data_IF_756846127144
#
_entry.id   IF_756846127144
#
_cell.length_a   1.000
_cell.length_b   1.000
_cell.length_c   1.000
_cell.angle_alpha   90.00
_cell.angle_beta   90.00
_cell.angle_gamma   90.00
#
_symmetry.space_group_name_H-M   'P 1'
#
loop_
_entity.id
_entity.type
_entity.pdbx_description
1 polymer ?
#
# COMPACT_ATOMS: atom_id res chain seq x y z
N UNK A 1 -36.34 2.32 42.30
CA UNK A 1 -35.25 3.14 42.36
C UNK A 1 -33.77 2.85 41.80
N UNK A 2 -34.22 2.01 40.75
CA UNK A 2 -33.30 1.24 40.06
C UNK A 2 -33.36 0.55 38.53
N UNK A 3 -34.09 2.09 37.68
CA UNK A 3 -34.11 1.54 36.31
C UNK A 3 -33.72 2.58 34.85
N UNK A 4 -32.84 3.28 35.80
CA UNK A 4 -32.45 4.48 34.68
C UNK A 4 -30.83 4.68 34.72
N UNK A 5 -30.56 3.58 35.36
CA UNK A 5 -28.82 3.87 35.29
C UNK A 5 -28.08 2.96 34.34
N UNK A 6 -28.76 1.79 33.50
CA UNK A 6 -27.75 0.93 32.54
C UNK A 6 -28.04 1.42 31.27
N UNK A 7 -28.72 1.79 31.06
CA UNK A 7 -28.76 2.56 29.32
C UNK A 7 -27.56 3.34 29.07
N UNK A 8 -27.19 4.20 30.10
CA UNK A 8 -25.98 5.46 29.32
C UNK A 8 -25.07 4.50 28.94
N UNK A 9 -24.35 3.50 30.06
CA UNK A 9 -22.83 3.21 29.78
C UNK A 9 -22.90 1.88 28.69
N UNK A 10 -23.76 1.52 27.76
CA UNK A 10 -23.27 0.89 26.97
C UNK A 10 -23.42 2.02 26.02
N UNK A 11 -24.24 3.12 25.81
CA UNK A 11 -24.17 3.92 24.57
C UNK A 11 -22.35 5.01 24.51
N UNK A 12 -21.68 4.43 25.55
CA UNK A 12 -20.50 5.64 25.69
C UNK A 12 -19.52 4.07 25.38
N UNK A 13 -19.64 3.03 25.36
CA UNK A 13 -18.76 1.88 24.94
C UNK A 13 -18.81 1.50 23.35
N UNK A 14 -19.76 1.84 22.26
CA UNK A 14 -19.77 1.43 21.22
C UNK A 14 -19.62 3.10 20.08
N UNK A 15 -19.23 4.13 21.14
CA UNK A 15 -18.09 5.25 20.02
C UNK A 15 -16.78 4.73 20.08
N UNK A 16 -16.11 4.07 20.93
CA UNK A 16 -14.63 4.13 20.53
C UNK A 16 -14.19 3.19 19.93
N UNK A 17 -14.84 2.10 19.10
CA UNK A 17 -14.96 0.84 18.69
C UNK A 17 -14.86 1.71 17.03
N UNK A 18 -15.20 2.47 16.51
CA UNK A 18 -15.59 2.97 15.28
C UNK A 18 -14.65 4.03 14.93
N UNK A 19 -13.01 3.39 14.81
CA UNK A 19 -12.00 4.25 14.63
C UNK A 19 -10.30 4.00 13.95
N UNK A 20 -10.40 2.70 13.90
CA UNK A 20 -9.10 1.95 13.79
C UNK A 20 -9.17 0.95 12.03
N UNK A 21 -10.12 1.48 11.55
CA UNK A 21 -10.22 0.93 10.11
C UNK A 21 -9.28 1.62 9.05
N UNK A 22 -8.66 2.72 9.53
CA UNK A 22 -8.33 3.59 8.93
C UNK A 22 -6.73 4.28 8.92
N UNK A 23 -6.39 3.30 9.80
CA UNK A 23 -4.82 3.38 10.61
C UNK A 23 -3.85 2.15 9.65
N UNK A 24 -4.54 1.09 9.04
CA UNK A 24 -4.34 -0.30 7.84
C UNK A 24 -3.59 0.42 6.77
N UNK A 25 -4.18 1.72 6.15
CA UNK A 25 -4.22 1.71 4.62
C UNK A 25 -2.65 3.18 4.65
N UNK A 26 -2.40 3.48 6.18
CA UNK A 26 -1.06 4.80 5.86
C UNK A 26 0.35 4.40 5.64
N UNK A 27 0.93 4.41 4.77
CA UNK A 27 2.18 4.17 4.24
C UNK A 27 3.21 4.43 5.47
N UNK A 28 3.77 3.50 6.31
CA UNK A 28 4.49 3.65 7.34
C UNK A 28 5.96 3.99 6.32
N UNK A 29 6.47 5.17 7.30
CA UNK A 29 8.01 5.48 6.86
C UNK A 29 8.65 4.76 7.60
N UNK A 30 9.98 4.41 6.37
CA UNK A 30 10.75 3.25 7.26
C UNK A 30 12.12 4.01 6.96
N UNK A 31 12.82 4.91 6.56
CA UNK A 31 13.70 5.68 6.89
C UNK A 31 14.17 6.60 5.37
N UNK A 32 14.79 7.33 5.80
CA UNK A 32 15.05 8.36 4.87
C UNK A 32 16.37 8.62 4.74
N UNK A 33 17.41 8.44 3.27
CA UNK A 33 18.94 8.98 3.05
C UNK A 33 18.67 9.98 1.71
N UNK A 34 19.67 10.91 1.80
CA UNK A 34 20.05 11.56 0.56
C UNK A 34 18.93 12.24 0.32
N UNK A 35 17.70 12.27 0.41
CA UNK A 35 16.88 12.81 0.12
C UNK A 35 15.78 11.99 -0.76
N UNK A 36 15.90 10.66 -0.37
CA UNK A 36 14.97 9.33 -0.54
C UNK A 36 14.71 9.67 0.56
N UNK A 37 13.04 8.96 0.44
CA UNK A 37 12.02 8.50 1.65
C UNK A 37 11.78 6.99 1.67
N UNK A 38 11.84 5.95 1.99
CA UNK A 38 11.17 4.74 1.86
C UNK A 38 9.94 4.72 2.65
N UNK A 39 8.68 4.18 2.51
CA UNK A 39 7.62 3.87 2.55
C UNK A 39 7.29 2.84 2.50
N UNK A 40 6.55 1.59 3.44
CA UNK A 40 5.98 0.55 3.47
C UNK A 40 4.69 0.56 3.60
N UNK A 41 3.90 -0.26 2.65
CA UNK A 41 2.27 0.01 2.85
C UNK A 41 2.06 -1.62 3.76
N UNK A 42 0.83 -1.65 4.11
CA UNK A 42 0.22 -2.91 4.56
C UNK A 42 0.30 -3.84 4.08
N UNK A 43 0.08 -3.63 2.68
CA UNK A 43 0.14 -5.36 2.18
C UNK A 43 1.56 -5.61 1.09
N UNK A 44 2.50 -4.83 2.38
CA UNK A 44 3.94 -5.04 1.84
C UNK A 44 4.92 -4.27 0.85
N UNK A 45 4.25 -3.36 -0.40
CA UNK A 45 4.61 -2.77 -0.95
C UNK A 45 6.02 -1.52 -0.66
N UNK A 46 7.26 -1.99 -0.86
CA UNK A 46 7.85 -0.78 -0.89
C UNK A 46 8.02 0.65 -1.98
N UNK A 47 7.59 1.60 -1.26
CA UNK A 47 7.20 3.19 -2.47
C UNK A 47 8.64 3.72 -1.62
N UNK A 48 9.25 3.95 -2.56
CA UNK A 48 10.71 5.03 -2.60
C UNK A 48 10.32 6.26 -3.25
N UNK A 49 10.19 7.34 -2.64
CA UNK A 49 9.78 8.86 -3.06
C UNK A 49 11.14 9.42 -3.12
N UNK A 50 11.07 10.54 -4.08
CA UNK A 50 12.36 11.47 -4.55
C UNK A 50 11.95 12.80 -4.56
N UNK A 51 11.46 14.09 -3.54
CA UNK A 51 10.68 15.12 -3.80
C UNK A 51 11.66 16.26 -5.00
N UNK A 52 11.32 16.72 -5.89
CA UNK A 52 11.91 17.07 -7.03
C UNK A 52 11.33 18.40 -7.66
N UNK A 53 11.52 19.76 -6.59
CA UNK A 53 10.47 20.67 -6.96
C UNK A 53 10.73 21.48 -8.19
N UNK A 54 11.77 21.27 -8.77
CA UNK A 54 12.66 22.02 -9.95
C UNK A 54 11.35 21.68 -11.51
N UNK A 55 10.67 21.11 -11.61
CA UNK A 55 10.07 20.47 -12.66
C UNK A 55 8.41 19.89 -12.07
N UNK A 56 7.10 20.66 -13.07
CA UNK A 56 6.19 20.07 -12.49
C UNK A 56 5.74 18.40 -13.37
N UNK A 57 6.27 17.57 -12.91
CA UNK A 57 6.10 16.70 -13.55
C UNK A 57 6.37 15.85 -12.21
N UNK A 58 5.65 15.00 -12.37
CA UNK A 58 5.36 12.99 -11.35
C UNK A 58 6.50 12.04 -12.60
N UNK A 59 7.08 11.43 -11.82
CA UNK A 59 7.30 10.22 -12.61
C UNK A 59 7.47 8.88 -11.93
N UNK A 60 6.05 7.74 -11.98
CA UNK A 60 6.04 6.61 -11.15
C UNK A 60 6.88 5.64 -11.91
N UNK A 61 7.66 4.78 -11.11
CA UNK A 61 7.96 3.54 -11.83
C UNK A 61 7.99 2.55 -10.67
N UNK A 62 7.54 1.57 -11.30
CA UNK A 62 7.11 0.21 -10.26
C UNK A 62 8.40 -1.15 -11.27
N UNK A 63 8.85 -1.67 -10.48
CA UNK A 63 9.66 -3.19 -10.50
C UNK A 63 9.04 -3.67 -10.01
N UNK A 64 8.42 -5.30 -10.74
CA UNK A 64 8.11 -6.15 -9.92
C UNK A 64 9.22 -6.91 -9.83
N UNK A 65 9.80 -8.06 -8.76
CA UNK A 65 10.90 -8.89 -8.68
C UNK A 65 10.70 -10.13 -8.97
N UNK A 66 10.05 -10.24 -10.68
CA UNK A 66 10.05 -11.30 -11.16
C UNK A 66 10.22 -11.33 -12.85
N UNK A 67 10.67 -12.50 -14.01
CA UNK A 67 11.29 -12.05 -14.57
C UNK A 67 11.30 -13.49 -15.23
N UNK A 68 12.39 -13.20 -16.16
CA UNK A 68 12.56 -15.19 -17.06
C UNK A 68 13.66 -15.99 -16.12
N UNK A 69 13.57 -15.66 -15.03
CA UNK A 69 14.92 -16.47 -14.14
C UNK A 69 13.68 -16.98 -13.43
N UNK A 70 12.34 -16.87 -13.28
CA UNK A 70 11.42 -17.67 -12.81
C UNK A 70 10.78 -18.17 -14.05
N UNK A 71 10.63 -18.33 -14.78
CA UNK A 71 9.93 -19.24 -15.48
C UNK A 71 10.30 -20.48 -15.60
N UNK A 72 9.76 -21.54 -15.30
CA UNK A 72 9.47 -23.09 -15.62
C UNK A 72 10.12 -23.62 -17.11
N UNK A 73 9.56 -24.87 -17.10
CA UNK A 73 9.83 -25.91 -18.46
C UNK A 73 8.59 -25.32 -19.06
N UNK A 74 8.40 -25.53 -20.05
CA UNK A 74 7.40 -24.64 -21.03
C UNK A 74 6.72 -24.05 -20.79
N UNK A 75 7.33 -22.48 -20.27
CA UNK A 75 6.92 -21.39 -19.75
C UNK A 75 8.07 -20.01 -20.21
N UNK A 76 8.69 -20.36 -21.45
CA UNK A 76 9.74 -19.53 -21.71
C UNK A 76 9.51 -18.23 -22.61
N UNK A 77 9.66 -17.62 -22.42
CA UNK A 77 8.88 -16.04 -22.70
C UNK A 77 7.67 -15.70 -22.26
N UNK A 78 7.01 -16.14 -21.09
CA UNK A 78 6.10 -15.75 -20.04
C UNK A 78 5.75 -14.46 -19.75
N UNK A 79 6.87 -14.06 -19.16
CA UNK A 79 7.41 -12.78 -18.46
C UNK A 79 7.27 -11.88 -19.34
N UNK A 80 7.71 -12.12 -20.55
CA UNK A 80 7.86 -10.85 -21.28
C UNK A 80 6.53 -10.90 -22.13
N UNK A 81 6.21 -11.63 -22.38
CA UNK A 81 4.21 -11.69 -22.67
C UNK A 81 3.65 -11.25 -21.92
N UNK A 82 3.53 -11.17 -20.30
CA UNK A 82 2.74 -10.69 -19.83
C UNK A 82 3.12 -9.07 -19.76
N UNK A 83 4.14 -8.52 -20.00
CA UNK A 83 4.34 -7.15 -20.13
C UNK A 83 3.80 -6.62 -20.81
N UNK A 84 3.67 -7.55 -22.37
CA UNK A 84 3.22 -6.57 -23.06
C UNK A 84 2.04 -6.79 -23.29
N UNK A 85 0.95 -7.95 -22.40
CA UNK A 85 -0.13 -8.21 -22.00
C UNK A 85 -0.73 -6.66 -21.36
N UNK A 86 0.09 -6.28 -20.06
CA UNK A 86 -0.16 -5.42 -19.34
C UNK A 86 -0.76 -4.13 -19.69
N UNK A 87 -0.51 -3.79 -21.06
CA UNK A 87 -0.77 -2.45 -21.86
C UNK A 87 -1.91 -2.67 -23.18
N UNK A 88 -2.43 -4.14 -22.44
CA UNK A 88 -3.98 -4.31 -23.34
C UNK A 88 -5.15 -3.45 -22.41
N UNK A 89 -6.11 -3.07 -22.82
CA UNK A 89 -6.65 -2.86 -22.24
C UNK A 89 -7.54 -3.61 -21.31
N UNK A 90 -7.88 -2.77 -20.20
CA UNK A 90 -8.37 -3.84 -18.73
C UNK A 90 -9.71 -4.07 -18.93
#
# INVERSE_FOLDING_TARGET
>A
MIARGLCLVCLLGLSVAVATADEAAKPKKVGSVEGFTEYRLANGLKVVLFPEPSQPKVTVNMTILVGSKHEGYGETGMAHLLEHMLFKPT
#
